data_IF_614069313518
#
_entry.id   IF_614069313518
#
_cell.length_a   1.000
_cell.length_b   1.000
_cell.length_c   1.000
_cell.angle_alpha   90.00
_cell.angle_beta   90.00
_cell.angle_gamma   90.00
#
_symmetry.space_group_name_H-M   'P 1'
#
loop_
_entity.id
_entity.type
_entity.pdbx_description
1 polymer ?
#
# COMPACT_ATOMS: atom_id res chain seq x y z
N UNK A 1 30.27 -30.03 -0.59
CA UNK A 1 28.62 -29.26 0.04
C UNK A 1 28.65 -28.29 0.15
N UNK A 2 27.89 -27.37 -0.51
CA UNK A 2 28.09 -25.46 -0.27
C UNK A 2 26.72 -25.49 0.74
N UNK A 3 27.31 -25.28 1.94
CA UNK A 3 26.34 -24.92 3.15
C UNK A 3 25.64 -23.27 2.64
N UNK A 4 24.44 -23.81 2.07
CA UNK A 4 23.27 -22.56 1.81
C UNK A 4 23.44 -21.28 2.69
N UNK A 5 23.96 -21.63 4.08
CA UNK A 5 24.12 -21.20 5.38
C UNK A 5 24.69 -19.37 5.26
N UNK A 6 25.73 -19.53 4.29
CA UNK A 6 26.74 -18.44 4.28
C UNK A 6 26.88 -17.99 2.59
N UNK A 7 26.01 -18.22 1.25
CA UNK A 7 26.09 -17.79 0.14
C UNK A 7 25.88 -16.35 0.12
N UNK A 8 26.48 -15.15 0.76
CA UNK A 8 26.08 -13.53 0.71
C UNK A 8 25.85 -13.88 -0.61
N UNK A 9 25.24 -13.87 -1.48
CA UNK A 9 24.91 -13.69 -3.00
C UNK A 9 25.14 -12.27 -3.05
N UNK A 10 26.10 -11.91 -3.71
CA UNK A 10 26.30 -10.53 -4.02
C UNK A 10 25.51 -9.79 -4.90
N UNK A 11 24.31 -9.49 -5.31
CA UNK A 11 23.44 -9.15 -6.12
C UNK A 11 24.18 -7.55 -6.39
N UNK A 12 24.57 -7.52 -7.45
CA UNK A 12 24.83 -6.11 -7.96
C UNK A 12 23.77 -5.06 -8.35
N UNK A 13 22.42 -6.05 -8.57
CA UNK A 13 21.46 -5.24 -9.57
C UNK A 13 20.92 -4.38 -8.07
N UNK A 14 20.87 -3.18 -8.54
CA UNK A 14 20.25 -1.63 -7.93
C UNK A 14 18.67 -1.44 -7.75
N UNK A 15 18.05 -2.81 -8.11
CA UNK A 15 16.37 -2.60 -8.97
C UNK A 15 16.41 -3.57 -7.61
N UNK A 16 14.65 -3.67 -7.15
CA UNK A 16 13.97 -4.03 -6.70
C UNK A 16 13.58 -5.82 -7.39
N UNK A 17 13.40 -7.01 -6.48
CA UNK A 17 13.22 -8.32 -6.86
C UNK A 17 11.86 -8.46 -7.49
N UNK A 18 10.98 -7.52 -6.29
CA UNK A 18 9.76 -8.02 -6.19
C UNK A 18 8.95 -6.50 -6.03
N UNK A 19 7.38 -6.61 -6.64
CA UNK A 19 6.84 -5.23 -6.00
C UNK A 19 5.31 -5.91 -5.28
N UNK A 20 5.32 -5.63 -3.95
CA UNK A 20 4.06 -5.89 -3.35
C UNK A 20 2.93 -4.70 -3.55
N UNK A 21 1.88 -5.15 -4.09
CA UNK A 21 0.38 -4.57 -3.99
C UNK A 21 -0.39 -4.52 -2.46
N UNK A 22 -0.32 -3.86 -2.15
CA UNK A 22 -1.06 -3.43 -0.63
C UNK A 22 -1.94 -2.27 -0.55
N UNK A 23 -2.45 -1.84 0.45
CA UNK A 23 -3.62 -1.32 0.61
C UNK A 23 -3.41 -0.06 0.85
N UNK A 24 -3.79 1.01 0.50
CA UNK A 24 -3.55 2.62 0.55
C UNK A 24 -4.46 3.04 2.18
N UNK A 25 -4.92 2.14 2.75
CA UNK A 25 -5.53 2.34 3.66
C UNK A 25 -4.18 2.21 5.11
N UNK A 26 -3.35 1.47 4.71
CA UNK A 26 -2.67 1.16 5.49
C UNK A 26 -1.56 1.98 5.87
N UNK A 27 -1.46 2.88 7.30
CA UNK A 27 -0.44 4.00 7.59
C UNK A 27 1.01 3.96 7.51
N UNK A 28 1.15 4.76 6.68
CA UNK A 28 3.03 5.30 6.61
C UNK A 28 3.97 4.37 7.75
N UNK A 29 3.12 5.17 9.35
CA UNK A 29 3.88 5.17 10.41
C UNK A 29 2.69 4.32 11.15
N UNK A 30 3.38 2.73 11.47
CA UNK A 30 2.37 2.47 12.37
C UNK A 30 2.62 2.50 14.06
N UNK A 31 1.72 3.06 14.58
CA UNK A 31 1.93 3.57 16.27
C UNK A 31 1.28 2.32 17.47
N UNK A 32 2.02 2.25 18.28
CA UNK A 32 1.90 1.24 19.53
C UNK A 32 0.50 1.16 19.72
N UNK A 33 0.04 0.00 19.25
CA UNK A 33 -1.68 -0.26 19.41
C UNK A 33 -2.68 0.26 18.47
N UNK A 34 -2.15 0.37 16.92
CA UNK A 34 -2.76 0.03 16.14
C UNK A 34 -3.24 -1.14 15.54
N UNK A 35 -2.33 -1.82 15.58
CA UNK A 35 -2.18 -3.37 15.67
C UNK A 35 -3.04 -4.49 16.22
N UNK A 36 -4.00 -5.20 15.99
CA UNK A 36 -5.14 -6.01 17.34
C UNK A 36 -4.62 -7.51 16.30
N UNK A 37 -3.95 -7.86 17.02
CA UNK A 37 -3.62 -9.63 16.18
C UNK A 37 -4.59 -10.74 16.38
N UNK A 38 -5.19 -10.27 17.51
CA UNK A 38 -6.07 -11.28 17.94
C UNK A 38 -7.32 -11.16 17.48
N UNK A 39 -7.72 -9.79 17.04
CA UNK A 39 -8.69 -9.14 15.92
C UNK A 39 -8.61 -9.30 14.42
N UNK A 40 -7.61 -9.73 14.17
CA UNK A 40 -6.83 -9.19 13.30
C UNK A 40 -7.04 -8.24 12.12
N UNK A 41 -6.78 -7.03 13.04
CA UNK A 41 -7.39 -5.63 12.80
C UNK A 41 -6.37 -4.33 12.64
N UNK A 42 -6.16 -3.73 11.82
CA UNK A 42 -5.23 -2.75 11.62
C UNK A 42 -6.30 -1.41 11.95
N UNK A 43 -6.15 -0.62 12.94
CA UNK A 43 -6.85 0.45 12.91
C UNK A 43 -6.16 1.49 12.42
N UNK A 44 -7.35 3.01 11.88
CA UNK A 44 -6.49 3.97 11.37
C UNK A 44 -6.11 4.84 12.44
N UNK A 45 -5.58 5.94 11.80
CA UNK A 45 -4.99 6.61 13.18
C UNK A 45 -6.48 7.67 13.78
N UNK A 46 -7.25 7.75 12.93
CA UNK A 46 -8.19 8.54 13.69
C UNK A 46 -9.37 7.09 14.04
N UNK A 47 -9.37 5.95 13.83
CA UNK A 47 -10.32 4.84 14.93
C UNK A 47 -9.16 4.63 15.40
N UNK A 48 -8.34 4.64 16.37
CA UNK A 48 -7.11 4.92 17.44
C UNK A 48 -7.35 6.18 18.30
N UNK A 49 -7.79 7.47 18.20
CA UNK A 49 -8.24 8.42 19.05
C UNK A 49 -9.58 8.24 19.13
N UNK A 50 -10.37 7.44 18.46
CA UNK A 50 -11.45 7.26 19.51
C UNK A 50 -11.64 6.03 20.09
N UNK A 51 -10.81 5.13 19.90
CA UNK A 51 -11.06 4.15 20.92
C UNK A 51 -10.36 4.62 22.20
N UNK A 52 -9.19 5.39 22.42
CA UNK A 52 -8.49 5.35 23.60
C UNK A 52 -9.82 6.47 24.22
N UNK A 53 -10.46 7.28 23.66
CA UNK A 53 -11.29 7.67 24.62
C UNK A 53 -12.98 7.02 24.89
N UNK A 54 -13.02 5.93 24.55
CA UNK A 54 -13.94 5.06 24.97
C UNK A 54 -13.76 3.68 25.60
N UNK A 55 -12.85 3.88 26.35
CA UNK A 55 -12.47 2.57 27.62
C UNK A 55 -13.12 1.75 28.40
N UNK A 56 -14.67 2.66 28.36
CA UNK A 56 -15.52 2.23 29.41
C UNK A 56 -16.74 1.49 28.48
N UNK A 57 -16.79 0.90 27.62
CA UNK A 57 -17.71 0.26 26.41
C UNK A 57 -17.14 -0.69 26.04
N UNK A 58 -16.82 -2.35 26.63
CA UNK A 58 -16.60 -3.34 26.38
C UNK A 58 -18.33 -4.06 25.93
N UNK A 59 -18.57 -2.95 24.76
CA UNK A 59 -20.00 -3.97 24.39
C UNK A 59 -19.08 -4.82 22.38
N UNK A 60 -19.37 -5.88 22.72
CA UNK A 60 -19.51 -6.83 21.50
C UNK A 60 -20.52 -6.41 20.76
N UNK A 61 -20.06 -5.72 19.47
CA UNK A 61 -20.98 -5.44 18.39
C UNK A 61 -21.49 -7.23 17.79
N UNK A 62 -21.99 -7.68 18.44
CA UNK A 62 -22.59 -9.22 17.56
C UNK A 62 -23.08 -8.67 16.13
N UNK A 63 -22.87 -9.30 15.47
CA UNK A 63 -23.43 -9.41 13.84
C UNK A 63 -23.93 -7.94 13.49
N UNK A 64 -23.79 -6.86 13.40
CA UNK A 64 -23.74 -5.80 12.49
C UNK A 64 -24.16 -5.83 10.87
N UNK A 65 -25.65 -5.73 10.62
CA UNK A 65 -25.71 -5.72 9.25
C UNK A 65 -24.96 -5.49 8.23
N UNK A 66 -23.52 -4.93 8.16
CA UNK A 66 -22.96 -4.78 7.30
C UNK A 66 -22.31 -5.82 6.58
N UNK A 67 -22.39 -6.88 6.53
CA UNK A 67 -21.53 -8.20 6.05
C UNK A 67 -23.39 -8.06 5.06
N UNK A 68 -24.16 -7.97 5.20
CA UNK A 68 -25.69 -8.13 4.17
C UNK A 68 -25.27 -6.63 3.31
N UNK A 69 -25.60 -5.67 3.47
CA UNK A 69 -25.26 -4.63 2.78
C UNK A 69 -24.06 -4.50 1.74
N UNK A 70 -22.98 -5.26 2.28
CA UNK A 70 -21.60 -5.40 1.31
C UNK A 70 -21.60 -6.21 0.44
N UNK A 71 -22.76 -6.93 -0.08
CA UNK A 71 -22.58 -7.63 -1.33
C UNK A 71 -23.10 -6.70 -2.22
N UNK A 72 -23.25 -5.45 -2.59
CA UNK A 72 -23.31 -4.58 -3.36
C UNK A 72 -22.61 -3.81 -3.38
N UNK A 73 -21.95 -3.22 -2.56
CA UNK A 73 -20.60 -2.19 -2.76
C UNK A 73 -19.00 -3.11 -2.90
N UNK A 74 -18.73 -3.27 -4.04
CA UNK A 74 -17.51 -4.31 -4.55
C UNK A 74 -16.10 -3.22 -3.89
N UNK A 75 -16.38 -2.26 -3.61
CA UNK A 75 -15.44 -1.30 -2.96
C UNK A 75 -15.29 -1.19 -1.72
N UNK A 76 -15.82 -2.00 -0.65
CA UNK A 76 -15.40 -1.98 0.56
C UNK A 76 -15.03 -3.19 1.24
N UNK A 77 -13.38 -3.32 1.14
CA UNK A 77 -12.66 -3.91 1.45
C UNK A 77 -12.91 -4.11 2.65
N UNK A 78 -12.51 -5.81 3.20
CA UNK A 78 -12.82 -5.99 4.68
C UNK A 78 -11.35 -5.88 5.77
N UNK A 79 -11.71 -5.13 7.04
CA UNK A 79 -11.01 -4.57 7.60
C UNK A 79 -9.58 -6.02 8.15
N UNK A 80 -9.96 -7.04 7.87
CA UNK A 80 -8.99 -8.19 8.09
C UNK A 80 -7.97 -8.69 6.81
N UNK A 81 -8.53 -8.06 5.31
CA UNK A 81 -7.69 -7.84 4.30
C UNK A 81 -6.96 -7.31 4.76
N UNK A 82 -6.43 -5.92 5.02
CA UNK A 82 -6.15 -4.89 5.01
C UNK A 82 -4.58 -5.32 6.22
N UNK A 83 -5.61 -5.95 7.27
CA UNK A 83 -4.53 -6.45 8.07
C UNK A 83 -3.50 -7.80 7.93
N UNK A 84 -4.14 -8.50 7.04
CA UNK A 84 -3.18 -9.31 6.26
C UNK A 84 -2.10 -8.85 5.35
N UNK A 85 -2.65 -8.00 4.15
CA UNK A 85 -2.04 -6.75 3.11
C UNK A 85 -0.38 -6.21 4.61
N UNK A 86 -1.23 -5.73 5.81
CA UNK A 86 0.01 -5.13 6.25
C UNK A 86 1.04 -6.15 6.74
N UNK A 87 0.55 -7.11 7.53
CA UNK A 87 1.44 -8.22 7.88
C UNK A 87 2.35 -8.87 6.72
N UNK A 88 1.54 -9.21 5.46
CA UNK A 88 2.94 -8.80 4.49
C UNK A 88 4.15 -8.39 4.09
N UNK A 89 3.70 -6.48 4.36
CA UNK A 89 4.10 -4.88 4.53
C UNK A 89 5.33 -5.59 5.85
N UNK A 90 4.91 -5.96 6.75
CA UNK A 90 6.27 -5.79 7.72
C UNK A 90 6.99 -6.73 7.64
N UNK A 91 6.53 -8.42 6.86
CA UNK A 91 7.44 -9.27 6.73
C UNK A 91 8.70 -9.36 5.85
N UNK A 92 8.14 -8.85 4.39
CA UNK A 92 8.39 -8.04 3.61
C UNK A 92 9.82 -7.35 3.81
N UNK A 93 9.49 -6.06 5.15
CA UNK A 93 10.42 -5.16 5.16
C UNK A 93 11.52 -5.80 5.91
N UNK A 94 10.72 -6.94 6.56
CA UNK A 94 12.29 -7.60 7.42
C UNK A 94 12.98 -8.67 7.10
N UNK A 95 12.39 -8.89 5.61
CA UNK A 95 13.27 -10.17 4.86
C UNK A 95 14.67 -10.07 4.88
N UNK A 96 15.09 -8.71 4.51
CA UNK A 96 16.17 -8.41 3.96
C UNK A 96 15.97 -8.77 2.51
N UNK A 97 15.25 -8.65 2.05
CA UNK A 97 15.12 -8.92 0.24
C UNK A 97 14.66 -7.61 -0.08
N UNK A 98 15.08 -6.89 -1.31
CA UNK A 98 14.91 -5.85 -2.29
C UNK A 98 12.98 -5.57 -2.33
N UNK A 99 12.50 -4.83 -2.07
CA UNK A 99 11.51 -4.62 -2.59
C UNK A 99 11.23 -3.20 -2.78
N UNK A 100 9.51 -3.33 -3.52
CA UNK A 100 8.91 -1.78 -3.75
C UNK A 100 7.22 -2.28 -2.98
N UNK A 101 6.68 -1.46 -2.23
CA UNK A 101 5.46 -1.73 -1.97
C UNK A 101 4.72 -0.31 -2.62
N UNK A 102 3.82 -0.86 -3.22
CA UNK A 102 2.77 -0.33 -4.05
C UNK A 102 1.79 -0.15 -3.48
N UNK A 103 1.01 1.01 -2.93
CA UNK A 103 -0.23 0.89 -1.74
C UNK A 103 -1.23 1.60 -2.80
N UNK A 104 -2.38 0.17 -3.06
CA UNK A 104 -3.71 1.20 -4.23
C UNK A 104 -4.83 1.45 -3.07
N UNK A 105 -5.82 1.99 -3.32
CA UNK A 105 -6.64 2.59 -2.65
C UNK A 105 -8.32 1.81 -3.47
N UNK A 106 -8.03 1.14 -4.29
CA UNK A 106 -8.78 0.37 -5.22
C UNK A 106 -8.48 0.17 -6.30
N UNK A 107 -9.25 -0.70 -7.43
CA UNK A 107 -9.30 -1.32 -8.94
C UNK A 107 -10.17 -0.30 -9.59
N UNK A 108 -10.15 0.56 -10.60
CA UNK A 108 -11.54 0.68 -11.49
C UNK A 108 -11.41 0.11 -12.39
N UNK A 109 -12.32 -0.61 -13.58
CA UNK A 109 -12.80 -0.78 -14.95
C UNK A 109 -11.96 -0.21 -16.06
N UNK A 110 -11.98 1.34 -15.48
CA UNK A 110 -12.76 2.34 -16.49
C UNK A 110 -11.17 2.34 -17.27
N UNK A 111 -10.89 2.12 -18.52
CA UNK A 111 -9.85 2.18 -19.90
C UNK A 111 -9.11 3.13 -18.98
N UNK A 112 -7.66 3.42 -18.88
CA UNK A 112 -6.86 4.81 -18.59
C UNK A 112 -7.57 5.61 -19.35
N UNK A 113 -7.92 7.01 -19.19
CA UNK A 113 -8.21 7.82 -19.83
C UNK A 113 -7.35 9.13 -19.92
N UNK A 114 -6.58 9.16 -20.99
CA UNK A 114 -5.60 9.98 -21.82
C UNK A 114 -5.93 11.44 -20.48
N UNK A 115 -6.52 11.78 -19.79
CA UNK A 115 -6.98 13.00 -18.82
C UNK A 115 -6.60 13.27 -17.62
N UNK A 116 -6.14 11.73 -16.82
CA UNK A 116 -5.34 11.39 -15.41
C UNK A 116 -3.82 11.35 -15.48
N UNK A 117 -2.91 11.53 -14.94
CA UNK A 117 -1.58 11.03 -14.43
C UNK A 117 -1.68 10.45 -13.59
N UNK A 118 -0.91 9.32 -13.42
CA UNK A 118 -0.35 8.95 -11.85
C UNK A 118 0.27 9.14 -11.31
N UNK A 119 0.02 9.58 -10.46
CA UNK A 119 0.70 10.20 -9.07
C UNK A 119 1.00 9.09 -7.88
N UNK A 120 2.29 9.72 -7.60
CA UNK A 120 3.43 8.17 -6.30
C UNK A 120 3.58 9.49 -5.24
N UNK A 121 3.10 9.27 -3.71
CA UNK A 121 2.95 10.22 -2.69
C UNK A 121 3.80 9.08 -2.25
N UNK A 122 4.82 9.78 -1.08
CA UNK A 122 5.27 8.93 0.42
C UNK A 122 4.01 8.98 1.20
N UNK A 123 3.14 9.81 1.64
CA UNK A 123 2.07 10.14 2.40
C UNK A 123 0.63 10.06 1.85
N UNK A 124 -0.37 9.48 2.83
CA UNK A 124 -1.53 9.19 2.44
C UNK A 124 -2.00 11.16 2.35
N UNK A 125 -2.37 11.82 1.26
CA UNK A 125 -2.62 12.81 0.82
C UNK A 125 -4.46 12.69 -0.15
N UNK A 126 -5.24 13.48 0.31
CA UNK A 126 -6.39 13.47 -0.65
C UNK A 126 -6.39 12.99 -2.26
N UNK A 127 -5.36 13.02 -2.78
CA UNK A 127 -5.45 12.30 -4.28
C UNK A 127 -5.32 11.12 -4.34
N UNK A 128 -5.53 10.53 -3.54
CA UNK A 128 -5.87 8.88 -3.04
C UNK A 128 -7.11 7.95 -3.74
N UNK A 129 -6.89 8.22 -5.28
CA UNK A 129 -8.30 7.73 -5.90
C UNK A 129 -7.99 6.55 -6.50
N UNK A 130 -9.30 5.62 -6.96
CA UNK A 130 -9.58 4.32 -7.42
C UNK A 130 -8.26 4.58 -8.91
N UNK A 131 -7.33 3.39 -9.06
CA UNK A 131 -6.80 3.53 -10.23
C UNK A 131 -6.56 2.81 -11.16
N UNK A 132 -6.94 2.50 -12.46
CA UNK A 132 -6.98 1.71 -13.87
C UNK A 132 -5.92 0.72 -13.24
N UNK A 133 -6.51 -0.39 -13.75
CA UNK A 133 -5.52 -1.96 -13.96
C UNK A 133 -4.06 -1.57 -14.43
N UNK A 134 -4.30 -1.09 -15.68
CA UNK A 134 -3.74 -0.92 -16.69
C UNK A 134 -2.38 0.27 -16.07
N UNK A 135 -3.06 1.22 -15.61
CA UNK A 135 -1.85 2.05 -14.72
C UNK A 135 -1.31 1.51 -13.72
N UNK A 136 -2.33 0.61 -12.90
CA UNK A 136 -1.12 -0.17 -11.61
C UNK A 136 0.09 -1.05 -12.22
N UNK A 137 -0.07 -1.45 -13.44
CA UNK A 137 0.61 -3.08 -13.90
C UNK A 137 2.03 -1.91 -14.75
N UNK A 138 1.66 -0.56 -14.87
CA UNK A 138 2.22 0.08 -15.65
C UNK A 138 3.38 1.10 -14.69
N UNK A 139 3.44 0.95 -13.07
CA UNK A 139 3.80 1.27 -12.30
C UNK A 139 4.76 -0.10 -11.99
N UNK A 140 4.03 -0.90 -11.38
CA UNK A 140 4.59 -2.10 -10.63
C UNK A 140 5.55 -2.62 -11.98
N UNK A 141 5.97 -2.58 -13.31
CA UNK A 141 6.47 -2.68 -14.35
C UNK A 141 7.49 -1.34 -14.47
N UNK A 142 7.65 -0.46 -14.27
CA UNK A 142 8.57 0.85 -13.87
C UNK A 142 9.10 0.56 -12.53
N UNK A 143 8.50 0.04 -11.82
CA UNK A 143 9.35 -0.18 -10.22
C UNK A 143 10.61 -1.06 -10.15
N UNK A 144 10.03 -1.98 -11.15
CA UNK A 144 11.42 -3.37 -11.52
C UNK A 144 12.13 -2.90 -12.12
N UNK A 145 12.06 -1.74 -13.01
CA UNK A 145 13.24 -1.45 -13.73
C UNK A 145 13.38 -0.06 -13.71
N UNK A 146 12.93 0.51 -12.57
CA UNK A 146 13.54 1.36 -11.96
C UNK A 146 14.61 1.10 -10.64
N UNK A 147 16.18 1.42 -10.25
CA UNK A 147 16.72 1.27 -8.94
C UNK A 147 15.98 2.23 -7.89
N UNK A 148 15.78 3.63 -8.81
CA UNK A 148 15.53 4.29 -7.43
C UNK A 148 13.95 3.71 -6.62
N UNK A 149 12.89 2.90 -6.78
CA UNK A 149 12.18 2.23 -6.41
C UNK A 149 12.62 1.55 -5.44
N UNK A 150 13.98 1.25 -4.90
CA UNK A 150 14.21 -0.08 -4.07
C UNK A 150 14.10 0.69 -2.76
N UNK A 151 13.15 -0.29 -1.58
CA UNK A 151 12.86 -0.44 -0.40
C UNK A 151 12.14 0.91 -0.16
N UNK A 152 10.94 1.06 -1.06
CA UNK A 152 10.41 2.06 -1.02
C UNK A 152 8.56 1.61 -0.97
N UNK A 153 7.91 2.36 -0.06
CA UNK A 153 6.76 2.27 0.07
C UNK A 153 6.14 3.98 -0.54
N UNK A 154 5.23 3.60 -1.39
CA UNK A 154 4.45 4.43 -1.97
C UNK A 154 2.99 4.71 -2.21
N UNK A 155 2.65 5.33 -2.10
CA UNK A 155 0.84 5.13 -2.49
C UNK A 155 0.65 6.12 -4.15
N UNK A 156 -0.35 5.20 -4.37
CA UNK A 156 -0.74 5.36 -5.71
C UNK A 156 -2.04 6.19 -5.65
N UNK A 157 -1.87 7.48 -6.46
CA UNK A 157 -3.20 8.03 -6.44
C UNK A 157 -3.33 8.58 -7.51
N UNK A 158 -4.73 9.45 -8.03
CA UNK A 158 -4.81 10.13 -9.67
C UNK A 158 -4.80 11.54 -9.35
N UNK A 159 -4.00 12.64 -10.14
CA UNK A 159 -4.38 13.60 -10.30
C UNK A 159 -5.03 14.49 -11.37
N UNK A 160 -5.73 15.31 -11.30
CA UNK A 160 -6.60 15.53 -12.26
C UNK A 160 -6.09 16.77 -13.00
N UNK A 161 -5.89 16.88 -14.23
CA UNK A 161 -4.65 17.68 -14.98
C UNK A 161 -5.38 19.00 -14.91
N UNK A 162 -3.87 19.61 -14.09
CA UNK A 162 -3.44 21.01 -14.23
C UNK A 162 -2.09 21.25 -14.59
N UNK A 163 -1.49 20.07 -14.65
CA UNK A 163 -0.01 20.63 -15.18
C UNK A 163 0.47 19.47 -16.03
N UNK A 164 1.01 19.67 -17.37
CA UNK A 164 1.49 19.33 -18.19
C UNK A 164 2.77 18.64 -18.03
N UNK A 165 3.16 17.38 -17.56
CA UNK A 165 4.06 16.87 -17.53
C UNK A 165 4.14 15.36 -17.44
N UNK A 166 3.72 14.65 -18.24
CA UNK A 166 3.77 12.94 -18.23
C UNK A 166 5.00 12.19 -18.09
N UNK A 167 5.11 12.69 -16.46
CA UNK A 167 6.76 12.71 -15.89
C UNK A 167 7.43 11.06 -16.24
N UNK A 168 8.13 10.64 -16.47
CA UNK A 168 8.35 8.85 -16.45
C UNK A 168 8.76 8.65 -14.72
N UNK A 169 7.85 7.66 -15.04
CA UNK A 169 7.60 7.15 -13.64
C UNK A 169 9.12 6.84 -12.77
N UNK A 170 10.25 6.57 -13.35
CA UNK A 170 11.32 6.40 -12.43
C UNK A 170 11.62 8.43 -11.59
N UNK A 171 11.54 9.33 -12.70
CA UNK A 171 11.32 10.50 -11.63
C UNK A 171 10.83 10.87 -11.07
N UNK A 172 9.51 10.15 -10.75
CA UNK A 172 8.43 10.24 -9.97
C UNK A 172 9.11 8.93 -7.90
N UNK A 173 9.84 8.16 -8.97
CA UNK A 173 10.47 7.53 -7.76
C UNK A 173 11.54 7.78 -7.47
N UNK A 174 12.09 9.04 -7.85
CA UNK A 174 13.56 9.36 -7.48
C UNK A 174 13.37 10.54 -6.30
N UNK A 175 11.96 11.67 -6.35
CA UNK A 175 11.47 12.77 -5.92
C UNK A 175 11.22 11.91 -4.20
N UNK A 176 11.18 10.37 -4.11
CA UNK A 176 10.13 10.19 -2.90
C UNK A 176 11.68 9.47 -2.16
N UNK A 177 11.79 9.45 -0.69
CA UNK A 177 12.61 9.18 0.27
C UNK A 177 12.34 7.56 0.27
N UNK A 178 13.82 7.02 1.24
CA UNK A 178 13.53 5.43 0.98
C UNK A 178 13.04 5.42 2.39
N UNK A 179 12.69 4.08 2.59
CA UNK A 179 11.73 4.04 4.20
C UNK A 179 12.76 3.81 5.13
#
# INVERSE_FOLDING_TARGET
>A
YLAMTHIKVYRQQPEPEFVYLSDARIPKHTKRGMVRHDLQQLLTADELDTASASDEASAVEIISEDLLTSANDRSQRSKAETYFKYRGEEILKNSGLSYTIIRVAGFNELMSGEASTIDLSSAVGDDIAPVSRDEAAQVCVGALMDPNALNKSVYMGKRQKGSVSDENIGAKFATLPKD
#
